data_IF_432524351054
#
_entry.id   IF_432524351054
#
_cell.length_a   1.000
_cell.length_b   1.000
_cell.length_c   1.000
_cell.angle_alpha   90.00
_cell.angle_beta   90.00
_cell.angle_gamma   90.00
#
_symmetry.space_group_name_H-M   'P 1'
#
loop_
_entity.id
_entity.type
_entity.pdbx_description
1 polymer ?
#
# COMPACT_ATOMS: atom_id res chain seq x y z
N UNK A 1 -2.28 -19.33 -7.97
CA UNK A 1 -3.08 -18.18 -7.94
C UNK A 1 -4.02 -17.75 -6.91
N UNK A 2 -5.24 -17.88 -7.02
CA UNK A 2 -6.32 -17.26 -6.00
C UNK A 2 -6.59 -18.90 -5.45
N UNK A 3 -5.48 -20.08 -5.11
CA UNK A 3 -6.28 -20.70 -4.46
C UNK A 3 -6.63 -20.86 -2.97
N UNK A 4 -5.02 -20.20 -2.35
CA UNK A 4 -4.85 -20.05 -1.29
C UNK A 4 -5.92 -19.08 -0.49
N UNK A 5 -6.20 -18.30 -1.30
CA UNK A 5 -7.21 -17.09 -1.09
C UNK A 5 -8.56 -17.97 -0.52
N UNK A 6 -9.21 -18.66 -1.83
CA UNK A 6 -10.72 -19.70 -1.94
C UNK A 6 -10.31 -20.75 -0.64
N UNK A 7 -9.44 -21.12 -0.23
CA UNK A 7 -9.32 -22.28 0.58
C UNK A 7 -9.82 -21.72 2.13
N UNK A 8 -9.13 -20.31 2.24
CA UNK A 8 -8.98 -19.79 3.47
C UNK A 8 -10.04 -18.65 4.00
N UNK A 9 -11.26 -18.46 4.19
CA UNK A 9 -11.88 -17.34 4.36
C UNK A 9 -11.19 -16.04 5.19
N UNK A 10 -10.59 -16.71 6.03
CA UNK A 10 -10.23 -15.31 7.29
C UNK A 10 -8.70 -15.80 7.40
N UNK A 11 -7.81 -14.47 7.72
CA UNK A 11 -6.32 -14.70 7.84
C UNK A 11 -6.26 -13.85 9.21
N UNK A 12 -5.19 -14.55 10.02
CA UNK A 12 -4.57 -14.16 11.22
C UNK A 12 -3.68 -12.56 10.70
N UNK A 13 -3.15 -12.08 11.15
CA UNK A 13 -2.31 -11.04 10.97
C UNK A 13 -0.89 -11.92 10.59
N UNK A 14 -0.68 -12.72 11.16
CA UNK A 14 0.46 -13.35 11.19
C UNK A 14 0.13 -14.32 10.38
N UNK A 15 -0.73 -15.08 9.71
CA UNK A 15 -0.83 -16.05 8.76
C UNK A 15 -0.55 -14.73 7.21
N UNK A 16 -1.81 -13.31 7.59
CA UNK A 16 -1.20 -12.56 6.28
C UNK A 16 0.08 -12.39 6.08
N UNK A 17 1.41 -11.78 6.94
CA UNK A 17 2.37 -11.49 7.03
C UNK A 17 3.10 -12.90 5.80
N UNK A 18 3.17 -13.67 6.68
CA UNK A 18 4.00 -14.77 6.14
C UNK A 18 3.19 -15.01 4.80
N UNK A 19 2.14 -15.07 4.20
CA UNK A 19 1.45 -15.21 3.26
C UNK A 19 2.42 -14.04 1.89
N UNK A 20 2.36 -13.34 2.80
CA UNK A 20 2.96 -12.09 1.73
C UNK A 20 4.33 -12.24 1.42
N UNK A 21 4.95 -13.24 2.42
CA UNK A 21 6.41 -13.39 1.94
C UNK A 21 6.98 -14.43 1.32
N UNK A 22 5.63 -15.43 1.01
CA UNK A 22 5.56 -16.51 0.28
C UNK A 22 5.11 -16.43 -1.29
N UNK A 23 4.14 -15.42 -1.34
CA UNK A 23 3.26 -15.23 -2.33
C UNK A 23 4.09 -14.21 -3.74
N UNK A 24 4.05 -14.37 -4.70
CA UNK A 24 4.42 -13.93 -6.09
C UNK A 24 3.53 -12.85 -6.07
N UNK A 25 2.47 -12.53 -5.46
CA UNK A 25 1.59 -11.18 -5.82
C UNK A 25 1.25 -10.92 -4.60
N UNK A 26 0.65 -9.60 -4.18
CA UNK A 26 0.86 -8.78 -3.10
C UNK A 26 -0.62 -8.91 -2.83
N UNK A 27 -1.22 -8.51 -1.26
CA UNK A 27 -2.25 -8.54 -1.24
C UNK A 27 -2.23 -7.91 0.08
N UNK A 28 -3.34 -6.91 -0.10
CA UNK A 28 -4.24 -5.67 0.87
C UNK A 28 -4.91 -6.95 2.00
N UNK A 29 -4.46 -6.21 2.84
CA UNK A 29 -5.03 -7.11 4.22
C UNK A 29 -6.08 -5.92 5.19
N UNK A 30 -7.70 -6.16 5.08
CA UNK A 30 -8.73 -5.84 6.39
C UNK A 30 -8.92 -6.88 7.00
N UNK A 31 -8.83 -6.65 8.72
CA UNK A 31 -9.86 -7.56 9.58
C UNK A 31 -10.08 -8.95 9.45
N UNK A 32 -9.08 -9.66 8.58
CA UNK A 32 -8.88 -11.09 7.95
C UNK A 32 -9.22 -11.18 6.76
N UNK A 33 -9.29 -9.92 6.22
CA UNK A 33 -9.65 -10.80 4.00
C UNK A 33 -8.62 -10.14 3.54
N UNK A 34 -7.81 -10.77 2.68
CA UNK A 34 -7.35 -10.81 1.31
C UNK A 34 -7.50 -10.17 0.47
N UNK A 35 -7.22 -8.59 -0.19
CA UNK A 35 -7.49 -8.23 -1.60
C UNK A 35 -6.26 -8.27 -2.26
N UNK A 36 -6.38 -9.14 -3.12
CA UNK A 36 -5.26 -9.69 -4.35
C UNK A 36 -5.23 -8.47 -4.74
N UNK A 37 -3.93 -7.79 -5.46
CA UNK A 37 -3.80 -6.77 -6.58
C UNK A 37 -3.34 -7.06 -7.82
N UNK A 38 -4.30 -6.86 -8.91
CA UNK A 38 -3.78 -7.19 -10.03
C UNK A 38 -2.64 -5.96 -10.53
N UNK A 39 -2.59 -6.93 -11.90
CA UNK A 39 -1.33 -6.20 -12.36
C UNK A 39 -1.86 -4.80 -13.13
N UNK A 40 -1.09 -3.71 -13.38
CA UNK A 40 -1.24 -2.31 -13.82
C UNK A 40 -1.07 -2.24 -15.29
N UNK A 41 -1.65 -1.38 -16.19
CA UNK A 41 -1.34 -1.28 -17.03
C UNK A 41 -0.14 0.14 -17.09
N UNK A 42 0.11 -0.15 -18.61
CA UNK A 42 1.67 1.03 -18.46
C UNK A 42 1.51 2.70 -18.32
N UNK A 43 0.23 3.18 -18.72
CA UNK A 43 -0.47 4.77 -18.30
C UNK A 43 -0.16 4.76 -16.39
N UNK A 44 -1.01 3.35 -15.86
CA UNK A 44 -0.89 3.34 -14.61
C UNK A 44 0.58 3.91 -14.03
N UNK A 45 1.24 2.75 -14.33
CA UNK A 45 2.83 2.96 -14.17
C UNK A 45 3.23 4.02 -14.36
N UNK A 46 3.42 4.32 -15.40
CA UNK A 46 4.07 5.87 -15.73
C UNK A 46 3.19 6.93 -15.06
N UNK A 47 2.08 7.63 -14.67
CA UNK A 47 1.54 8.29 -13.78
C UNK A 47 2.57 8.22 -12.27
N UNK A 48 2.20 6.45 -12.30
CA UNK A 48 2.47 6.08 -10.47
C UNK A 48 4.07 6.80 -10.28
N UNK A 49 5.04 6.15 -11.73
CA UNK A 49 6.66 6.48 -11.64
C UNK A 49 6.50 7.61 -11.91
N UNK A 50 6.26 9.10 -12.82
CA UNK A 50 5.98 10.27 -12.63
C UNK A 50 6.24 11.04 -11.45
N UNK A 51 4.72 10.70 -10.60
CA UNK A 51 4.67 10.91 -9.11
C UNK A 51 6.13 11.07 -8.39
N UNK A 52 6.06 9.89 -8.38
CA UNK A 52 7.51 9.45 -7.34
C UNK A 52 8.50 9.82 -7.92
N UNK A 53 8.88 9.78 -9.02
CA UNK A 53 10.04 10.54 -9.60
C UNK A 53 10.36 12.31 -8.93
N UNK A 54 9.07 12.99 -9.16
CA UNK A 54 9.11 14.23 -8.75
C UNK A 54 9.37 14.31 -7.35
N UNK A 55 8.39 13.40 -6.51
CA UNK A 55 8.51 13.98 -5.28
C UNK A 55 9.98 13.56 -4.76
N UNK A 56 10.51 12.17 -5.21
CA UNK A 56 11.87 12.26 -5.01
C UNK A 56 13.02 13.31 -5.08
N UNK A 57 12.70 13.74 -5.88
CA UNK A 57 13.64 15.29 -6.72
C UNK A 57 13.30 16.29 -5.60
N UNK A 58 11.91 16.32 -5.68
CA UNK A 58 11.77 17.85 -4.58
C UNK A 58 12.04 17.39 -2.85
N UNK A 59 12.21 16.26 -2.31
CA UNK A 59 12.72 16.01 -1.13
C UNK A 59 14.06 15.47 -0.90
N UNK A 60 14.59 15.46 -1.86
CA UNK A 60 16.15 14.90 -1.77
C UNK A 60 17.04 15.48 -0.83
N UNK A 61 17.69 15.02 0.52
CA UNK A 61 18.64 16.01 1.56
C UNK A 61 17.69 16.11 2.51
N UNK A 62 16.27 16.18 2.86
CA UNK A 62 15.15 16.66 3.51
C UNK A 62 15.09 15.71 4.72
N UNK A 63 15.83 14.32 4.64
CA UNK A 63 15.19 13.54 5.64
C UNK A 63 13.54 12.77 5.26
N UNK A 64 12.48 12.88 4.38
CA UNK A 64 11.40 12.65 3.90
C UNK A 64 12.18 11.41 2.60
N UNK A 65 10.92 10.80 3.05
CA UNK A 65 11.27 9.70 1.65
C UNK A 65 9.98 8.92 0.67
N UNK A 66 10.61 8.94 -0.35
CA UNK A 66 9.23 8.69 -1.68
C UNK A 66 8.99 7.21 -1.71
N UNK A 67 8.27 6.39 -1.87
CA UNK A 67 8.48 4.86 -1.84
C UNK A 67 7.42 4.87 -3.37
N UNK A 68 7.31 3.57 -3.92
CA UNK A 68 6.33 3.24 -4.75
C UNK A 68 5.70 1.58 -4.97
N UNK A 69 4.32 1.39 -4.80
CA UNK A 69 3.77 0.00 -4.87
C UNK A 69 4.16 -0.89 -4.01
N UNK A 70 5.55 -0.97 -3.62
CA UNK A 70 5.69 -2.04 -3.19
C UNK A 70 5.92 -2.27 -1.71
N UNK A 71 5.59 -0.90 -0.97
CA UNK A 71 5.75 -0.89 0.37
C UNK A 71 4.68 -0.91 1.14
N UNK A 72 4.67 -1.64 2.29
CA UNK A 72 3.23 -1.87 3.15
C UNK A 72 2.98 -0.24 4.04
N UNK A 73 1.74 -0.07 3.63
CA UNK A 73 1.36 1.30 4.79
C UNK A 73 0.43 0.39 5.71
N UNK A 74 0.78 0.58 7.22
CA UNK A 74 -0.25 -0.11 8.18
C UNK A 74 -1.75 1.58 8.17
N UNK A 75 -2.60 1.63 7.97
CA UNK A 75 -3.61 2.35 8.17
C UNK A 75 -4.28 2.28 9.67
N UNK A 76 -4.52 0.82 9.90
CA UNK A 76 -4.87 0.48 11.21
C UNK A 76 -4.01 -0.57 12.26
N UNK A 77 -3.80 0.00 13.60
CA UNK A 77 -2.60 -1.19 13.82
C UNK A 77 -3.10 -2.47 14.04
N UNK A 78 -2.40 -3.44 13.25
CA UNK A 78 -2.64 -4.71 13.49
C UNK A 78 -4.03 -5.68 12.16
N UNK A 79 -4.93 -4.79 12.40
CA UNK A 79 -5.99 -4.96 11.04
C UNK A 79 -6.36 -4.16 9.87
N UNK A 80 -5.14 -3.65 9.31
CA UNK A 80 -5.42 -2.67 7.66
C UNK A 80 -3.94 -2.53 6.94
N UNK A 81 -3.84 -3.29 6.73
CA UNK A 81 -2.23 -2.50 5.55
C UNK A 81 -2.60 -3.02 4.08
N UNK A 82 -2.33 -1.87 2.99
CA UNK A 82 -2.16 -1.54 2.07
C UNK A 82 -1.37 -1.03 1.12
N UNK A 83 -1.02 -1.37 -0.23
CA UNK A 83 0.15 -0.78 -1.02
C UNK A 83 -0.25 0.02 -1.78
N UNK A 84 0.07 1.57 -1.14
CA UNK A 84 -0.21 3.00 -1.72
C UNK A 84 0.56 2.76 -3.26
N UNK A 85 0.21 3.51 -3.79
CA UNK A 85 1.07 3.93 -5.67
C UNK A 85 1.89 4.32 -5.42
N UNK A 86 1.88 5.84 -4.88
CA UNK A 86 3.18 6.08 -4.34
C UNK A 86 2.73 6.94 -2.75
N UNK A 87 3.60 7.15 -1.64
CA UNK A 87 3.53 7.32 -0.45
C UNK A 87 4.69 8.16 -0.26
N UNK A 88 4.82 9.35 0.58
CA UNK A 88 6.05 9.98 0.83
C UNK A 88 5.55 9.94 2.30
N UNK A 89 6.89 9.57 3.47
CA UNK A 89 6.81 9.78 4.71
C UNK A 89 7.87 10.71 4.98
N UNK A 90 7.75 11.49 6.20
CA UNK A 90 8.78 12.30 6.69
C UNK A 90 8.72 11.98 8.17
N UNK A 91 8.41 11.33 8.98
CA UNK A 91 8.40 10.83 10.33
C UNK A 91 9.87 10.22 10.46
N UNK A 92 10.49 10.07 11.55
CA UNK A 92 11.51 9.51 12.14
C UNK A 92 10.93 8.15 12.29
N UNK A 93 9.86 8.20 13.06
CA UNK A 93 9.27 6.90 13.33
C UNK A 93 9.47 6.05 12.42
N UNK A 94 9.23 6.16 11.61
CA UNK A 94 8.19 5.20 9.73
C UNK A 94 9.95 4.99 9.45
N UNK A 95 11.33 5.33 9.61
CA UNK A 95 12.82 4.83 9.48
C UNK A 95 12.93 3.55 9.81
N UNK A 96 12.25 3.49 11.64
CA UNK A 96 12.91 2.18 12.14
C UNK A 96 12.44 1.04 11.66
N UNK A 97 11.09 1.00 10.80
CA UNK A 97 10.38 -0.08 10.30
C UNK A 97 10.83 -0.27 8.76
N UNK A 98 11.55 -1.42 8.47
CA UNK A 98 11.78 -1.38 6.97
C UNK A 98 10.78 -1.55 6.07
N UNK A 99 9.86 -2.68 6.87
CA UNK A 99 8.44 -3.44 5.39
C UNK A 99 7.36 -3.18 5.77
N UNK A 100 7.18 -1.76 6.45
CA UNK A 100 6.04 -1.26 7.10
C UNK A 100 5.92 0.35 7.51
N UNK A 101 5.38 1.17 6.99
CA UNK A 101 5.32 2.82 7.17
C UNK A 101 3.59 3.04 7.83
N UNK A 102 3.53 3.90 8.88
CA UNK A 102 2.29 3.97 9.47
C UNK A 102 2.29 5.67 9.85
N UNK A 103 2.93 6.63 9.35
CA UNK A 103 3.02 7.91 9.39
C UNK A 103 3.30 8.96 8.30
N UNK A 104 2.38 8.40 7.14
CA UNK A 104 2.66 9.07 5.64
C UNK A 104 2.42 10.30 5.80
N UNK A 105 2.89 11.58 5.09
CA UNK A 105 2.47 12.82 4.08
C UNK A 105 1.54 12.80 3.28
N UNK A 106 1.75 12.13 2.15
CA UNK A 106 0.93 12.14 1.32
C UNK A 106 0.92 10.47 0.81
N UNK A 107 -0.19 10.52 -0.07
CA UNK A 107 -0.62 9.13 -0.03
C UNK A 107 -1.24 9.60 -1.55
N UNK A 108 -1.20 8.60 -2.68
CA UNK A 108 -1.45 9.10 -4.52
C UNK A 108 -2.28 7.66 -4.46
N UNK A 109 -2.92 6.98 -5.17
CA UNK A 109 -3.44 6.15 -6.15
C UNK A 109 -3.76 6.63 -7.13
N UNK A 110 -3.32 5.62 -7.94
CA UNK A 110 -3.51 6.36 -9.53
C UNK A 110 -4.99 5.41 -9.97
N UNK A 111 -6.16 5.88 -10.60
CA UNK A 111 -6.95 4.91 -10.38
C UNK A 111 -7.23 4.10 -11.97
N UNK A 112 -7.56 2.99 -11.86
CA UNK A 112 -8.35 2.11 -12.49
C UNK A 112 -9.57 2.36 -12.59
N UNK A 113 -9.90 1.47 -13.96
CA UNK A 113 -11.68 0.74 -14.43
C UNK A 113 -11.64 -0.36 -12.95
N UNK A 114 -10.57 -0.83 -12.96
CA UNK A 114 -10.83 -2.44 -12.03
C UNK A 114 -10.83 -1.96 -10.79
N UNK A 115 -9.82 -0.77 -10.19
CA UNK A 115 -9.46 -0.30 -9.13
C UNK A 115 -10.36 0.96 -8.15
N UNK A 116 -10.90 1.42 -8.93
CA UNK A 116 -11.28 3.22 -8.65
C UNK A 116 -12.50 2.88 -7.88
N UNK A 117 -13.56 2.15 -7.67
CA UNK A 117 -14.37 1.97 -6.31
C UNK A 117 -13.62 2.06 -5.38
N UNK A 118 -12.51 0.74 -5.24
CA UNK A 118 -12.40 0.16 -4.06
C UNK A 118 -11.24 1.29 -3.42
N UNK A 119 -10.51 2.36 -4.40
CA UNK A 119 -9.67 3.44 -4.19
C UNK A 119 -10.39 4.49 -3.44
N UNK A 120 -11.47 4.56 -4.02
CA UNK A 120 -12.52 5.74 -3.59
C UNK A 120 -13.50 5.72 -2.34
N UNK A 121 -14.09 4.64 -2.55
CA UNK A 121 -15.52 4.13 -1.48
C UNK A 121 -14.70 3.46 -0.66
N UNK A 122 -13.56 2.71 -0.37
CA UNK A 122 -13.27 1.73 0.73
C UNK A 122 -11.95 2.58 1.32
N UNK A 123 -10.89 2.56 0.35
CA UNK A 123 -9.23 3.45 1.01
C UNK A 123 -9.55 4.62 1.14
N UNK A 124 -9.87 5.45 0.20
CA UNK A 124 -10.13 7.04 0.84
C UNK A 124 -10.49 7.72 1.59
N UNK A 125 -11.16 7.23 2.38
CA UNK A 125 -12.30 7.21 3.85
C UNK A 125 -10.94 6.42 4.69
N UNK A 126 -10.83 5.73 4.87
CA UNK A 126 -9.84 5.48 5.57
C UNK A 126 -8.31 5.93 5.83
N UNK A 127 -7.83 6.42 4.55
CA UNK A 127 -6.70 7.19 4.60
C UNK A 127 -6.78 8.62 5.27
N UNK A 128 -8.28 9.44 4.94
CA UNK A 128 -8.32 10.54 5.95
C UNK A 128 -8.59 10.40 6.98
N UNK A 129 -8.75 9.48 7.66
CA UNK A 129 -8.96 8.90 9.33
C UNK A 129 -7.03 8.97 9.88
N UNK A 130 -5.99 9.00 8.82
CA UNK A 130 -5.05 9.17 9.83
C UNK A 130 -4.77 10.20 9.62
N UNK A 131 -3.61 10.62 11.50
CA UNK A 131 -3.67 11.61 12.16
C UNK A 131 -2.32 12.55 11.24
#
# INVERSE_FOLDING_TARGET
>A
MGHALELKTRYSLADYLQHEEQSPFRSEYFRGELFAMAGTSDVHNEIAGNLYALLKGRVAGSGCKAFIENLKLELQANEHYVYPDVMLTCDARDRADRYVKRHPRILAEVLSSGTEAHDRFFKLPRYLQLP
#
